data_IF_705602242491
#
_entry.id   IF_705602242491
#
_cell.length_a   1.000
_cell.length_b   1.000
_cell.length_c   1.000
_cell.angle_alpha   90.00
_cell.angle_beta   90.00
_cell.angle_gamma   90.00
#
_symmetry.space_group_name_H-M   'P 1'
#
loop_
_entity.id
_entity.type
_entity.pdbx_description
1 polymer ?
#
# COMPACT_ATOMS: atom_id res chain seq x y z
N UNK A 1 -4.46 -18.75 3.18
CA UNK A 1 -3.76 -17.43 2.50
C UNK A 1 -4.96 -16.08 3.08
N UNK A 2 -3.89 -15.79 3.54
CA UNK A 2 -4.46 -14.10 4.34
C UNK A 2 -4.50 -13.25 3.20
N UNK A 3 -5.38 -12.43 2.99
CA UNK A 3 -5.78 -11.31 2.14
C UNK A 3 -5.71 -10.21 2.60
N UNK A 4 -4.86 -9.41 3.03
CA UNK A 4 -4.77 -8.24 3.61
C UNK A 4 -5.13 -7.25 2.47
N UNK A 5 -6.42 -6.81 2.68
CA UNK A 5 -6.94 -5.76 2.29
C UNK A 5 -6.78 -3.96 2.14
N UNK A 6 -5.88 -3.62 2.39
CA UNK A 6 -5.34 -2.40 2.75
C UNK A 6 -6.35 -0.63 1.37
N UNK A 7 -7.33 0.00 1.83
CA UNK A 7 -7.82 0.87 1.55
C UNK A 7 -7.09 1.75 1.30
N UNK A 8 -6.39 2.49 0.03
CA UNK A 8 -5.95 4.13 -0.29
C UNK A 8 -7.07 4.93 -0.29
N UNK A 9 -6.75 6.14 0.11
CA UNK A 9 -7.74 7.40 -0.01
C UNK A 9 -6.92 8.14 -0.72
N UNK A 10 -7.19 8.82 -1.73
CA UNK A 10 -6.50 9.77 -2.37
C UNK A 10 -7.18 11.01 -2.63
N UNK A 11 -6.40 12.25 -2.33
CA UNK A 11 -7.42 13.58 -2.74
C UNK A 11 -6.56 14.36 -2.91
N UNK A 12 -6.55 15.49 -4.41
CA UNK A 12 -6.24 16.78 -4.14
C UNK A 12 -6.59 17.90 -3.51
N UNK A 13 -5.23 18.63 -2.46
CA UNK A 13 -5.83 19.23 -1.45
C UNK A 13 -5.33 20.81 -2.06
N UNK A 14 -4.70 21.30 -3.16
CA UNK A 14 -4.13 21.59 -3.23
C UNK A 14 -2.48 22.90 -2.94
N UNK A 15 -2.96 22.41 -1.77
CA UNK A 15 -2.16 22.91 -0.35
C UNK A 15 -2.19 21.93 0.95
N UNK A 16 -0.97 21.62 1.77
CA UNK A 16 -1.10 20.92 2.67
C UNK A 16 -1.00 19.59 2.88
N UNK A 17 -1.02 19.00 1.66
CA UNK A 17 -1.23 17.56 1.49
C UNK A 17 0.40 16.84 2.02
N UNK A 18 0.58 15.62 2.44
CA UNK A 18 1.23 15.01 2.77
C UNK A 18 2.25 14.33 1.46
N UNK A 19 2.01 14.44 0.66
CA UNK A 19 2.74 14.17 -1.04
C UNK A 19 2.84 15.18 -2.09
N UNK A 20 3.56 14.93 -3.32
CA UNK A 20 3.09 15.65 -4.88
C UNK A 20 3.13 17.05 -4.15
N UNK A 21 4.61 17.42 -3.71
CA UNK A 21 5.10 18.60 -3.12
C UNK A 21 3.57 19.47 -2.33
N UNK A 22 2.50 19.04 -1.53
CA UNK A 22 2.10 19.00 -0.89
C UNK A 22 0.60 19.18 -1.66
N UNK A 23 0.39 19.15 -2.86
CA UNK A 23 -0.73 18.94 -3.95
C UNK A 23 -1.86 18.42 -3.49
N UNK A 24 -1.04 16.87 -2.87
CA UNK A 24 -2.24 15.95 -2.61
C UNK A 24 -1.95 15.43 -1.10
N UNK A 25 -3.12 14.84 -0.95
CA UNK A 25 -2.89 14.07 0.56
C UNK A 25 -3.34 12.47 -0.15
N UNK A 26 -2.90 11.58 1.06
CA UNK A 26 -2.91 10.40 0.46
C UNK A 26 -3.00 9.82 2.57
N UNK A 27 -3.85 8.72 2.25
CA UNK A 27 -3.51 7.48 3.75
C UNK A 27 -4.19 6.49 3.41
N UNK A 28 -3.92 5.57 4.29
CA UNK A 28 -3.86 4.01 3.97
C UNK A 28 -4.95 3.83 5.30
N UNK A 29 -6.00 2.49 5.20
CA UNK A 29 -6.63 1.73 6.65
C UNK A 29 -7.00 0.45 5.71
N UNK A 30 -6.11 -0.72 6.87
CA UNK A 30 -5.27 -0.01 7.95
C UNK A 30 -4.52 0.68 7.67
N UNK A 31 -3.68 1.39 8.40
CA UNK A 31 -2.51 2.61 8.37
C UNK A 31 -1.38 1.91 8.63
N UNK A 32 -1.34 0.88 9.75
CA UNK A 32 -0.19 -0.16 9.80
C UNK A 32 -0.55 -1.33 9.89
N UNK A 33 0.83 -2.51 8.71
CA UNK A 33 0.43 -3.42 8.96
C UNK A 33 1.61 -4.28 9.16
N UNK A 34 1.26 -5.00 10.02
CA UNK A 34 2.28 -6.18 10.32
C UNK A 34 2.05 -7.38 10.20
N UNK A 35 2.68 -8.38 9.19
CA UNK A 35 2.22 -9.59 8.92
C UNK A 35 2.47 -10.56 9.68
N UNK A 36 2.04 -11.38 10.05
CA UNK A 36 2.31 -12.52 11.42
C UNK A 36 2.50 -13.51 11.18
N UNK A 37 3.00 -14.99 12.42
CA UNK A 37 2.68 -15.82 12.08
C UNK A 37 1.76 -17.07 12.00
N UNK A 38 0.70 -16.81 11.69
CA UNK A 38 0.07 -17.66 10.82
C UNK A 38 -0.37 -17.11 9.27
N UNK A 39 0.46 -16.82 8.78
CA UNK A 39 0.28 -16.55 7.06
C UNK A 39 1.66 -17.12 6.91
N UNK A 40 1.68 -18.70 6.28
CA UNK A 40 2.28 -18.53 5.24
C UNK A 40 2.11 -17.54 4.31
N UNK A 41 2.87 -17.14 2.57
CA UNK A 41 2.60 -16.31 1.75
C UNK A 41 1.23 -15.67 1.39
N UNK A 42 1.22 -13.91 2.24
CA UNK A 42 0.32 -13.12 2.44
C UNK A 42 0.22 -12.88 1.27
N UNK A 43 -1.22 -12.20 0.86
CA UNK A 43 -1.66 -10.73 -0.89
C UNK A 43 -1.98 -9.94 0.00
N UNK A 44 -1.07 -8.70 -0.13
CA UNK A 44 -1.53 -7.29 -0.09
C UNK A 44 -2.08 -6.67 -1.23
N UNK A 45 -3.15 -7.05 -0.85
CA UNK A 45 -4.30 -5.95 -2.13
C UNK A 45 -4.43 -4.50 -1.66
N UNK A 46 -3.94 -3.34 -2.25
CA UNK A 46 -4.12 -1.99 -2.20
C UNK A 46 -5.05 -1.69 -3.08
N UNK A 47 -6.22 -0.78 -2.59
CA UNK A 47 -7.19 -0.69 -3.52
C UNK A 47 -7.48 0.60 -3.01
N UNK A 48 -7.97 1.92 -4.55
CA UNK A 48 -8.75 2.92 -4.01
C UNK A 48 -10.50 2.58 -3.26
N UNK A 49 -10.43 3.65 -1.96
CA UNK A 49 -11.86 3.85 -1.67
C UNK A 49 -12.89 4.32 -3.09
N UNK A 50 -13.76 3.80 -3.22
CA UNK A 50 -14.44 3.52 -4.48
C UNK A 50 -15.45 4.76 -4.44
N UNK A 51 -15.41 5.02 -2.94
CA UNK A 51 -16.91 5.84 -2.73
C UNK A 51 -16.38 7.38 -2.47
N UNK A 52 -14.68 7.75 -2.27
CA UNK A 52 -14.34 8.81 -2.24
C UNK A 52 -13.41 9.16 -3.10
N UNK A 53 -12.59 8.22 -3.57
CA UNK A 53 -11.36 8.28 -4.90
C UNK A 53 -11.53 8.82 -6.12
N UNK A 54 -11.59 10.21 -6.83
CA UNK A 54 -11.98 9.85 -8.29
C UNK A 54 -11.12 9.02 -9.07
N UNK A 55 -12.08 8.41 -10.07
CA UNK A 55 -11.66 7.48 -11.23
C UNK A 55 -10.81 8.33 -12.08
N UNK A 56 -10.10 9.31 -11.86
CA UNK A 56 -8.49 9.82 -12.53
C UNK A 56 -7.83 9.65 -12.03
N UNK A 57 -7.89 9.06 -10.96
CA UNK A 57 -6.60 8.73 -10.41
C UNK A 57 -6.27 7.17 -10.46
N UNK A 58 -5.10 6.55 -11.25
CA UNK A 58 -4.71 5.62 -11.21
C UNK A 58 -3.33 5.09 -10.92
N UNK A 59 -3.15 3.71 -10.49
CA UNK A 59 -2.02 3.35 -9.88
C UNK A 59 -1.20 2.66 -10.80
N UNK A 60 -0.08 3.11 -10.66
CA UNK A 60 0.91 2.97 -12.09
C UNK A 60 2.58 1.92 -11.82
N UNK A 61 2.79 1.82 -10.47
CA UNK A 61 3.78 1.16 -9.82
C UNK A 61 3.42 0.81 -8.58
N UNK A 62 4.02 -0.25 -8.05
CA UNK A 62 4.57 -0.81 -6.70
C UNK A 62 6.02 -0.78 -6.69
N UNK A 63 6.63 0.26 -5.56
CA UNK A 63 8.13 -0.56 -5.60
C UNK A 63 8.10 -0.82 -3.85
N UNK A 64 9.26 -1.53 -3.77
CA UNK A 64 9.78 -1.85 -2.49
C UNK A 64 11.59 -1.38 -2.32
N UNK A 65 11.85 -1.71 -1.15
CA UNK A 65 13.30 -1.56 -0.55
C UNK A 65 13.63 -3.14 -0.16
N UNK A 66 12.60 -4.07 -0.48
CA UNK A 66 12.87 -5.45 -0.28
C UNK A 66 14.09 -5.95 -0.63
N UNK A 67 15.32 -6.06 0.15
CA UNK A 67 16.33 -6.52 -0.78
C UNK A 67 16.72 -8.45 -0.32
N UNK A 68 15.13 -8.79 0.43
CA UNK A 68 15.76 -10.24 0.65
C UNK A 68 14.74 -10.88 -0.05
N UNK A 69 13.93 -9.91 -0.46
CA UNK A 69 12.91 -11.32 -2.06
C UNK A 69 11.59 -12.09 -1.17
N UNK A 70 11.52 -11.21 -0.08
CA UNK A 70 10.26 -11.72 0.38
C UNK A 70 9.03 -10.85 -0.18
N UNK A 71 8.98 -9.46 -0.64
CA UNK A 71 7.95 -9.37 -2.11
C UNK A 71 8.03 -9.71 -3.21
N UNK A 72 6.94 -10.16 -3.74
CA UNK A 72 6.39 -10.78 -5.12
C UNK A 72 6.45 -9.47 -6.27
N UNK A 73 6.34 -9.84 -7.64
CA UNK A 73 6.21 -8.99 -8.45
C UNK A 73 4.63 -8.54 -8.37
N UNK A 74 4.45 -7.19 -8.87
CA UNK A 74 3.30 -6.33 -8.40
C UNK A 74 2.56 -6.73 -9.79
N UNK A 75 0.96 -7.05 -9.40
CA UNK A 75 0.30 -6.84 -9.91
C UNK A 75 -0.87 -5.95 -10.47
N UNK A 76 -0.94 -5.09 -11.27
CA UNK A 76 -1.89 -3.80 -11.10
C UNK A 76 -2.84 -4.01 -12.06
N UNK A 77 -4.09 -3.65 -11.20
CA UNK A 77 -5.83 -4.08 -12.13
C UNK A 77 -5.66 -3.26 -13.50
N UNK A 78 -6.11 -3.96 -14.59
CA UNK A 78 -6.39 -2.90 -15.99
C UNK A 78 -6.74 -1.85 -15.73
N UNK A 79 -7.95 -1.48 -14.86
CA UNK A 79 -8.26 -0.19 -14.53
C UNK A 79 -7.10 0.95 -13.87
N UNK A 80 -6.28 0.34 -13.28
CA UNK A 80 -5.08 0.68 -12.43
C UNK A 80 -5.86 1.30 -10.89
N UNK A 81 -6.84 0.98 -10.57
CA UNK A 81 -7.71 1.00 -9.33
C UNK A 81 -7.02 0.20 -8.04
N UNK A 82 -5.79 -0.81 -8.31
CA UNK A 82 -5.49 -1.66 -7.10
C UNK A 82 -4.71 -2.37 -7.69
N UNK A 83 -3.15 -2.73 -6.79
CA UNK A 83 -2.25 -3.42 -6.87
C UNK A 83 -1.99 -4.07 -5.59
N UNK A 84 -2.12 -5.81 -6.16
CA UNK A 84 -1.79 -6.72 -5.58
C UNK A 84 0.11 -7.52 -5.26
N UNK A 85 0.24 -7.73 -4.07
CA UNK A 85 1.80 -8.32 -3.89
C UNK A 85 1.50 -9.45 -3.49
N UNK A 86 2.39 -10.71 -3.18
CA UNK A 86 2.37 -11.79 -2.57
C UNK A 86 3.89 -11.34 -1.50
N UNK A 87 3.67 -11.50 -0.08
CA UNK A 87 4.26 -11.43 0.53
C UNK A 87 4.65 -12.36 1.72
N UNK A 88 5.82 -12.97 1.35
CA UNK A 88 6.53 -14.77 1.87
C UNK A 88 6.47 -14.27 3.76
N UNK A 89 6.67 -13.18 4.28
CA UNK A 89 7.07 -13.29 5.62
C UNK A 89 7.81 -14.16 5.84
N UNK A 90 8.64 -14.26 5.46
CA UNK A 90 9.99 -15.30 5.87
C UNK A 90 10.80 -14.98 6.97
N UNK A 91 11.68 -13.64 7.22
CA UNK A 91 12.13 -13.49 8.16
C UNK A 91 11.44 -11.77 8.30
N UNK A 92 11.66 -11.86 9.72
CA UNK A 92 11.65 -10.60 10.26
C UNK A 92 12.47 -9.05 9.59
N UNK A 93 11.25 -8.17 9.07
CA UNK A 93 11.90 -6.84 8.41
C UNK A 93 10.99 -5.93 8.25
N UNK A 94 11.82 -5.31 7.99
CA UNK A 94 10.62 -3.72 8.14
C UNK A 94 11.09 -3.03 6.34
N UNK A 95 9.91 -2.87 5.90
CA UNK A 95 9.76 -3.02 4.21
C UNK A 95 9.19 -1.69 4.30
N UNK A 96 9.63 -0.49 2.82
CA UNK A 96 8.83 0.48 2.88
C UNK A 96 8.49 0.02 1.15
N UNK A 97 7.18 0.51 1.14
CA UNK A 97 6.60 0.21 -0.05
C UNK A 97 6.05 1.91 -0.82
N UNK A 98 6.31 1.84 -2.04
CA UNK A 98 5.82 3.26 -2.20
C UNK A 98 4.74 2.90 -3.52
N UNK A 99 3.75 3.62 -3.51
CA UNK A 99 2.54 3.10 -4.70
C UNK A 99 2.88 4.38 -5.60
N UNK A 100 2.99 4.63 -7.06
CA UNK A 100 3.28 5.29 -8.00
C UNK A 100 1.28 5.88 -8.59
N UNK A 101 1.21 7.04 -7.79
CA UNK A 101 -0.35 7.31 -8.65
C UNK A 101 0.18 8.62 -9.80
N UNK A 102 -0.54 8.63 -10.75
CA UNK A 102 -1.20 9.28 -11.61
C UNK A 102 -2.39 9.98 -11.38
N UNK A 103 -2.11 11.43 -11.50
CA UNK A 103 -3.63 12.30 -11.98
C UNK A 103 -3.75 12.31 -13.08
N UNK A 104 -4.83 11.52 -14.17
CA UNK A 104 -5.24 12.08 -15.25
C UNK A 104 -5.66 13.01 -15.39
N UNK A 105 -6.36 14.03 -14.37
CA UNK A 105 -6.92 14.93 -14.70
C UNK A 105 -6.17 16.38 -15.18
N UNK A 106 -4.87 15.79 -15.08
CA UNK A 106 -3.91 17.03 -14.97
C UNK A 106 -3.34 16.80 -16.46
N UNK A 107 -4.62 17.68 -17.48
CA UNK A 107 -4.15 17.71 -19.03
C UNK A 107 -2.57 18.54 -19.24
N UNK A 108 -2.28 19.67 -18.29
CA UNK A 108 -1.36 20.59 -18.25
C UNK A 108 0.20 20.14 -18.11
N UNK A 109 0.41 18.77 -17.33
CA UNK A 109 1.12 18.43 -17.26
C UNK A 109 1.28 16.68 -16.58
N UNK A 110 1.63 15.62 -16.65
CA UNK A 110 1.54 14.38 -16.17
C UNK A 110 2.16 14.63 -14.93
N UNK A 111 1.35 14.02 -14.06
CA UNK A 111 1.46 14.51 -12.66
C UNK A 111 1.28 13.17 -12.22
N UNK A 112 2.99 12.77 -11.63
CA UNK A 112 2.86 11.51 -10.73
C UNK A 112 3.67 12.07 -8.80
N UNK A 113 2.75 11.19 -7.49
CA UNK A 113 2.98 11.24 -6.92
C UNK A 113 3.05 9.93 -6.17
N UNK A 114 3.99 10.04 -4.99
CA UNK A 114 4.30 8.27 -4.13
C UNK A 114 3.50 8.50 -3.14
N UNK A 115 2.62 7.21 -2.90
CA UNK A 115 2.09 6.79 -1.71
C UNK A 115 2.64 6.15 -0.52
N UNK A 116 3.31 5.89 -0.10
CA UNK A 116 4.21 4.86 1.24
C UNK A 116 3.36 4.17 2.48
N UNK A 117 2.99 3.24 2.18
CA UNK A 117 2.51 2.79 3.09
C UNK A 117 3.84 1.74 3.57
N UNK A 118 3.61 1.64 5.02
CA UNK A 118 4.39 0.91 5.90
C UNK A 118 4.29 -0.53 6.12
N UNK A 119 4.69 -1.81 5.48
CA UNK A 119 5.05 -2.87 5.76
C UNK A 119 6.08 -3.74 6.98
N UNK A 120 5.52 -4.23 7.82
CA UNK A 120 6.34 -4.98 8.88
C UNK A 120 5.89 -6.18 8.54
N UNK A 121 7.10 -6.78 8.51
CA UNK A 121 7.28 -8.38 8.32
C UNK A 121 7.93 -8.93 9.47
N UNK A 122 6.61 -9.66 10.47
CA UNK A 122 7.87 -10.75 11.37
C UNK A 122 7.01 -11.96 11.99
N UNK A 123 7.66 -13.11 11.42
CA UNK A 123 7.13 -14.41 11.63
C UNK A 123 6.85 -14.88 12.43
N UNK A 124 7.49 -14.38 13.75
CA UNK A 124 7.51 -14.68 15.18
C UNK A 124 6.11 -13.91 16.65
N UNK A 125 5.98 -12.88 15.93
CA UNK A 125 5.26 -11.41 16.31
C UNK A 125 4.08 -10.81 16.04
N UNK A 126 3.08 -11.19 16.75
CA UNK A 126 2.09 -10.40 16.09
C UNK A 126 1.71 -9.51 17.20
N UNK A 127 1.65 -7.99 17.09
CA UNK A 127 1.41 -7.10 18.10
C UNK A 127 -0.19 -6.80 18.26
N UNK A 128 -0.94 -7.29 17.33
CA UNK A 128 -2.50 -7.71 17.32
C UNK A 128 -2.90 -8.64 17.86
N UNK A 129 -1.74 -9.73 18.39
CA UNK A 129 -2.44 -11.05 19.28
C UNK A 129 -3.01 -10.38 20.62
N UNK A 130 -3.93 -10.76 21.40
CA UNK A 130 -4.34 -10.68 22.60
C UNK A 130 -3.62 -11.82 23.47
N UNK A 131 -2.88 -11.24 24.30
CA UNK A 131 -1.82 -12.38 25.14
C UNK A 131 -3.04 -13.29 26.02
N UNK A 132 -2.79 -14.61 25.75
CA UNK A 132 -3.60 -15.67 26.22
C UNK A 132 -3.91 -14.82 28.03
N UNK A 133 -4.68 -15.20 28.46
CA UNK A 133 -5.14 -14.74 29.79
C UNK A 133 -4.28 -15.48 30.56
N UNK A 134 -4.25 -15.14 31.81
CA UNK A 134 -3.62 -16.53 32.65
C UNK A 134 -4.65 -17.49 33.34
#
# INVERSE_FOLDING_TARGET
MTDFKIKLTVARVGFGGNTGAGEYFYSFAPDLLIVDKHDKASTLLYYFDEDVVPRHFKIRSLLSSDALKQIGQPTISPDGRSVQVTNANSVPTLIFLTIIVEDESRKDKKTWFSCDPQVGNDPQINPQETPPRP
#
